data_IF_111607380682
#
_entry.id   IF_111607380682
#
_cell.length_a   1.000
_cell.length_b   1.000
_cell.length_c   1.000
_cell.angle_alpha   90.00
_cell.angle_beta   90.00
_cell.angle_gamma   90.00
#
_symmetry.space_group_name_H-M   'P 1'
#
loop_
_entity.id
_entity.type
_entity.pdbx_description
1 polymer ?
#
# COMPACT_ATOMS: atom_id res chain seq x y z
N UNK A 1 -5.50 -16.98 28.48
CA UNK A 1 -5.01 -15.73 28.73
C UNK A 1 -5.34 -15.07 27.29
N UNK A 2 -6.42 -14.23 27.64
CA UNK A 2 -6.74 -13.23 26.76
C UNK A 2 -6.89 -11.85 27.36
N UNK A 3 -5.87 -11.04 26.66
CA UNK A 3 -5.96 -9.64 26.77
C UNK A 3 -6.35 -8.76 25.45
N UNK A 4 -7.38 -8.37 25.22
CA UNK A 4 -8.01 -7.19 26.21
C UNK A 4 -7.05 -6.22 25.89
N UNK A 5 -7.28 -5.28 24.38
CA UNK A 5 -6.67 -4.08 24.88
C UNK A 5 -8.29 -2.71 24.29
N UNK A 6 -8.91 -2.23 25.33
CA UNK A 6 -9.69 -1.33 25.30
C UNK A 6 -9.60 -0.11 24.63
N UNK A 7 -10.20 0.80 24.07
CA UNK A 7 -10.64 1.91 23.49
C UNK A 7 -10.55 2.97 24.49
N UNK A 8 -9.34 3.44 24.68
CA UNK A 8 -9.77 4.99 25.57
C UNK A 8 -9.59 5.97 24.24
N UNK A 9 -10.92 6.57 24.57
CA UNK A 9 -11.20 7.63 24.37
C UNK A 9 -11.00 8.95 25.42
N UNK A 10 -9.77 9.78 25.14
CA UNK A 10 -9.88 11.08 25.82
C UNK A 10 -9.89 12.30 24.39
N UNK A 11 -11.09 12.98 24.55
CA UNK A 11 -10.99 14.53 24.27
C UNK A 11 -10.37 15.17 24.66
N UNK A 12 -9.43 15.80 24.26
CA UNK A 12 -8.88 17.18 24.06
C UNK A 12 -8.42 17.49 22.66
N UNK A 13 -9.02 18.59 22.22
CA UNK A 13 -8.61 19.43 21.12
C UNK A 13 -7.52 19.97 21.03
N UNK A 14 -5.90 19.57 20.27
CA UNK A 14 -5.28 20.58 19.66
C UNK A 14 -4.26 19.37 19.28
N UNK A 15 -4.58 19.46 17.78
CA UNK A 15 -3.92 18.64 17.09
C UNK A 15 -3.16 20.01 15.56
N UNK A 16 -2.01 19.75 16.14
CA UNK A 16 -1.17 21.06 15.46
C UNK A 16 -1.46 20.88 13.76
N UNK A 17 -1.64 21.22 13.39
CA UNK A 17 -1.66 21.63 11.39
C UNK A 17 -0.52 21.42 10.94
N UNK A 18 -0.17 20.33 11.21
CA UNK A 18 0.70 19.61 10.23
C UNK A 18 0.81 20.01 8.74
N UNK A 19 1.01 21.01 8.42
CA UNK A 19 1.40 21.11 6.73
C UNK A 19 2.20 19.81 6.28
N UNK A 20 1.20 19.04 5.28
CA UNK A 20 1.49 17.97 4.20
C UNK A 20 1.73 18.29 2.93
N UNK A 21 3.24 18.96 3.29
CA UNK A 21 3.53 19.58 2.18
C UNK A 21 4.97 18.73 2.19
N UNK A 22 5.16 17.40 2.55
CA UNK A 22 6.56 16.49 2.46
C UNK A 22 6.26 16.32 1.14
N UNK A 23 6.88 16.90 -0.05
CA UNK A 23 6.98 16.24 -1.08
C UNK A 23 8.19 15.21 -0.44
N UNK A 24 7.78 13.45 -1.33
CA UNK A 24 8.27 12.41 -1.13
C UNK A 24 9.35 12.54 -2.10
N UNK A 25 10.66 12.94 -1.77
CA UNK A 25 12.21 13.01 -2.69
C UNK A 25 12.26 11.93 -3.38
N UNK A 26 11.89 11.93 -4.20
CA UNK A 26 12.00 10.50 -5.36
C UNK A 26 12.88 10.67 -6.24
N UNK A 27 14.35 10.09 -6.01
CA UNK A 27 15.31 10.36 -6.84
C UNK A 27 15.03 9.44 -8.12
N UNK A 28 15.26 10.69 -9.30
CA UNK A 28 14.80 10.04 -10.34
C UNK A 28 15.50 8.98 -11.64
N UNK A 29 15.44 8.09 -11.57
CA UNK A 29 15.12 6.93 -12.60
C UNK A 29 14.20 6.28 -13.12
N UNK A 30 12.99 6.70 -12.97
CA UNK A 30 12.12 6.05 -13.75
C UNK A 30 10.79 6.85 -13.47
N UNK A 31 10.20 7.73 -14.10
CA UNK A 31 8.86 8.33 -13.76
C UNK A 31 7.44 7.89 -14.94
N UNK A 32 7.55 6.88 -14.21
CA UNK A 32 5.96 6.59 -15.21
C UNK A 32 4.91 7.13 -14.86
N UNK A 33 4.49 8.10 -15.43
CA UNK A 33 3.25 9.02 -15.21
C UNK A 33 1.94 7.94 -16.00
N UNK A 34 0.79 8.18 -15.19
CA UNK A 34 -0.48 7.58 -15.91
C UNK A 34 -1.80 8.45 -15.38
N UNK A 35 -2.08 9.23 -16.67
CA UNK A 35 -2.98 10.20 -16.63
C UNK A 35 -4.51 8.99 -16.46
N UNK A 36 -5.42 9.05 -15.58
CA UNK A 36 -6.49 8.50 -14.54
C UNK A 36 -8.24 9.32 -15.24
N UNK A 37 -8.77 8.53 -14.92
CA UNK A 37 -10.21 8.94 -15.22
C UNK A 37 -11.70 7.91 -14.22
N UNK A 38 -12.61 8.31 -14.34
CA UNK A 38 -13.37 7.79 -13.38
C UNK A 38 -13.55 6.51 -14.43
N UNK A 39 -13.63 6.79 -15.88
CA UNK A 39 -13.65 5.23 -16.77
C UNK A 39 -12.45 4.14 -16.26
N UNK A 40 -11.51 4.23 -15.79
CA UNK A 40 -10.03 3.50 -14.91
C UNK A 40 -10.96 2.68 -13.48
N UNK A 41 -12.11 3.34 -12.61
CA UNK A 41 -12.60 2.80 -11.67
C UNK A 41 -13.26 1.39 -11.99
N UNK A 42 -13.00 0.45 -11.41
CA UNK A 42 -13.74 -0.57 -11.15
C UNK A 42 -14.77 -0.90 -10.00
N UNK A 43 -16.03 -0.27 -10.16
CA UNK A 43 -16.87 -0.56 -8.56
C UNK A 43 -17.45 -1.33 -8.46
N UNK A 44 -17.60 -2.89 -9.38
CA UNK A 44 -17.99 -3.99 -8.92
C UNK A 44 -17.21 -4.61 -8.48
N UNK A 45 -17.36 -5.15 -7.69
CA UNK A 45 -16.83 -6.47 -6.63
C UNK A 45 -17.52 -7.61 -7.23
N UNK A 46 -18.04 -7.72 -8.04
CA UNK A 46 -19.17 -9.15 -8.34
C UNK A 46 -18.34 -9.72 -9.50
N UNK A 47 -16.91 -9.17 -9.78
CA UNK A 47 -16.54 -10.29 -10.85
C UNK A 47 -16.11 -11.82 -10.20
N UNK A 48 -16.87 -13.02 -11.03
CA UNK A 48 -16.25 -14.18 -10.97
C UNK A 48 -15.02 -14.49 -11.51
N UNK A 49 -14.16 -15.09 -10.27
CA UNK A 49 -13.38 -15.35 -10.73
C UNK A 49 -12.83 -15.66 -12.33
N UNK A 50 -12.47 -14.74 -13.50
CA UNK A 50 -11.62 -14.94 -14.47
C UNK A 50 -12.43 -13.70 -15.04
N UNK A 51 -13.36 -13.09 -15.07
CA UNK A 51 -13.83 -11.69 -15.95
C UNK A 51 -13.28 -10.32 -15.55
N UNK A 52 -12.14 -10.06 -15.76
CA UNK A 52 -10.86 -9.41 -15.78
C UNK A 52 -11.66 -8.24 -16.81
N UNK A 53 -12.58 -7.09 -16.18
CA UNK A 53 -12.49 -5.96 -16.91
C UNK A 53 -11.08 -5.23 -16.42
N UNK A 54 -10.08 -5.27 -17.06
CA UNK A 54 -8.48 -4.52 -16.91
C UNK A 54 -8.62 -3.79 -17.45
N UNK A 55 -9.38 -2.61 -16.81
CA UNK A 55 -9.10 -0.96 -17.39
C UNK A 55 -7.45 -1.00 -17.96
N UNK A 56 -7.51 0.35 -18.43
CA UNK A 56 -5.59 0.78 -18.80
C UNK A 56 -4.98 1.19 -17.83
N UNK A 57 -5.58 1.43 -16.50
CA UNK A 57 -4.83 1.61 -15.37
C UNK A 57 -4.60 0.36 -14.78
N UNK A 58 -5.25 -0.84 -14.90
CA UNK A 58 -4.81 -2.04 -14.40
C UNK A 58 -4.03 -3.12 -14.77
N UNK A 59 -3.99 -2.55 -16.88
CA UNK A 59 -3.22 -2.87 -17.58
C UNK A 59 -1.69 -2.70 -17.28
N UNK A 60 -1.80 -1.50 -17.38
CA UNK A 60 -0.62 -0.23 -16.92
C UNK A 60 -0.09 -0.86 -15.53
N UNK A 61 -0.64 -1.12 -14.21
CA UNK A 61 -0.13 -1.84 -13.05
C UNK A 61 0.77 -2.72 -13.27
N UNK A 62 -0.25 -3.68 -13.69
CA UNK A 62 -0.28 -4.83 -14.09
C UNK A 62 1.26 -5.28 -14.92
N UNK A 63 1.62 -4.24 -15.50
CA UNK A 63 2.97 -4.55 -16.49
C UNK A 63 3.92 -3.93 -15.80
N UNK A 64 4.19 -3.04 -14.80
CA UNK A 64 4.69 -2.05 -13.98
C UNK A 64 5.30 -3.09 -13.17
N UNK A 65 4.03 -3.33 -12.00
CA UNK A 65 4.60 -4.80 -11.56
C UNK A 65 5.28 -5.90 -11.69
N UNK A 66 5.13 -6.35 -12.66
CA UNK A 66 5.66 -7.32 -13.34
C UNK A 66 7.72 -7.11 -13.89
N UNK A 67 7.43 -5.41 -14.26
CA UNK A 67 8.51 -5.11 -14.77
C UNK A 67 9.68 -4.95 -13.35
N UNK A 68 8.84 -4.19 -11.92
CA UNK A 68 9.31 -4.19 -10.90
C UNK A 68 9.94 -5.22 -10.55
N UNK A 69 9.49 -6.07 -10.54
CA UNK A 69 9.43 -7.50 -9.72
C UNK A 69 11.21 -8.47 -10.51
N UNK A 70 11.38 -8.18 -11.67
CA UNK A 70 12.47 -8.50 -12.85
C UNK A 70 13.47 -7.39 -12.29
N UNK A 71 13.21 -6.19 -11.93
CA UNK A 71 14.25 -5.26 -11.39
C UNK A 71 14.74 -5.27 -9.68
N UNK A 72 14.03 -6.57 -9.06
CA UNK A 72 14.37 -6.60 -7.87
C UNK A 72 13.87 -5.73 -6.82
N UNK A 73 12.84 -5.10 -7.03
CA UNK A 73 12.18 -3.74 -6.45
C UNK A 73 11.84 -4.10 -5.09
N UNK A 74 11.20 -5.72 -5.22
CA UNK A 74 10.66 -6.08 -3.98
C UNK A 74 11.53 -6.62 -2.89
N UNK A 75 10.98 -6.76 -1.58
CA UNK A 75 12.34 -7.12 -0.35
C UNK A 75 12.40 -8.83 -0.51
N UNK A 76 11.04 -9.60 -0.82
CA UNK A 76 11.26 -11.04 -1.15
C UNK A 76 9.81 -11.08 -2.22
N UNK A 77 10.21 -12.57 -2.68
CA UNK A 77 9.33 -13.31 -3.50
C UNK A 77 7.98 -13.45 -2.56
N UNK A 78 7.29 -13.69 -2.93
CA UNK A 78 5.52 -14.48 -3.09
C UNK A 78 5.01 -15.31 -4.04
N UNK A 79 5.72 -15.57 -4.64
CA UNK A 79 5.35 -17.16 -6.18
C UNK A 79 5.59 -18.39 -5.56
N UNK A 80 5.95 -18.90 -4.82
CA UNK A 80 6.01 -19.93 -4.26
C UNK A 80 5.61 -20.39 -3.09
N UNK A 81 4.52 -19.65 -2.59
CA UNK A 81 4.45 -20.11 -1.16
C UNK A 81 3.46 -21.22 -1.23
N UNK A 82 3.69 -21.67 -0.32
CA UNK A 82 2.71 -22.99 -0.24
C UNK A 82 1.04 -22.29 0.78
N UNK A 83 0.90 -23.05 -0.45
CA UNK A 83 -0.93 -22.32 0.06
C UNK A 83 -1.81 -23.83 -0.24
N UNK A 84 -2.78 -23.41 0.70
CA UNK A 84 -3.73 -24.71 1.10
C UNK A 84 -4.76 -23.79 0.97
N UNK A 85 -6.03 -24.58 0.36
CA UNK A 85 -7.61 -24.34 0.35
C UNK A 85 -7.98 -24.86 1.85
N UNK A 86 -8.73 -24.32 2.76
CA UNK A 86 -9.24 -25.04 3.85
C UNK A 86 -9.88 -26.05 3.95
N UNK A 87 -10.71 -26.41 4.73
CA UNK A 87 -12.05 -27.09 4.45
C UNK A 87 -12.77 -26.26 4.56
N UNK A 88 -14.14 -26.46 4.14
CA UNK A 88 -15.78 -25.71 4.45
C UNK A 88 -16.18 -24.99 3.04
N UNK A 89 -17.39 -24.66 3.98
CA UNK A 89 -18.21 -23.59 2.41
C UNK A 89 -17.54 -22.39 1.94
N UNK A 90 -16.41 -21.72 2.12
CA UNK A 90 -15.75 -20.16 2.30
C UNK A 90 -14.38 -20.82 1.32
N UNK A 91 -13.88 -21.79 1.16
CA UNK A 91 -12.88 -21.73 0.22
C UNK A 91 -11.59 -21.27 1.29
N UNK A 92 -11.49 -21.12 2.56
CA UNK A 92 -10.31 -20.22 2.89
C UNK A 92 -8.97 -20.25 1.88
N UNK A 93 -8.67 -19.85 1.50
CA UNK A 93 -6.86 -19.73 1.20
C UNK A 93 -6.21 -19.52 1.93
N UNK A 94 -5.13 -20.40 2.69
CA UNK A 94 -4.03 -20.24 3.64
C UNK A 94 -3.11 -20.31 2.71
N UNK A 95 -1.82 -19.26 3.27
CA UNK A 95 -0.40 -19.31 2.53
C UNK A 95 0.18 -19.47 3.70
N UNK A 96 1.81 -20.09 3.60
CA UNK A 96 2.66 -19.78 4.48
C UNK A 96 3.93 -19.06 4.26
N UNK A 97 4.06 -17.77 4.21
CA UNK A 97 5.20 -16.81 4.16
C UNK A 97 6.01 -16.82 4.75
N UNK A 98 7.40 -18.05 5.31
CA UNK A 98 8.16 -18.03 5.90
C UNK A 98 9.11 -16.56 5.89
N UNK A 99 9.13 -16.41 4.74
CA UNK A 99 10.34 -15.20 4.38
C UNK A 99 10.05 -14.29 5.24
N UNK A 100 8.22 -13.63 5.44
CA UNK A 100 8.10 -12.57 6.26
C UNK A 100 8.49 -12.79 7.83
N UNK A 101 8.78 -13.81 8.08
CA UNK A 101 9.36 -14.57 9.39
C UNK A 101 10.69 -14.01 9.81
N UNK A 102 11.06 -14.51 8.95
CA UNK A 102 12.93 -13.96 8.85
C UNK A 102 13.30 -12.74 8.09
N UNK A 103 12.71 -12.24 7.45
CA UNK A 103 13.12 -10.81 7.13
C UNK A 103 12.28 -9.93 7.87
N UNK A 104 11.65 -10.07 8.66
CA UNK A 104 10.75 -8.97 9.40
C UNK A 104 12.03 -7.83 9.50
N UNK A 105 11.61 -6.97 9.97
CA UNK A 105 12.28 -5.58 10.72
C UNK A 105 12.72 -5.77 11.81
N UNK A 106 13.77 -5.75 12.56
CA UNK A 106 14.55 -5.90 13.81
C UNK A 106 13.72 -4.43 14.48
N UNK A 107 12.72 -5.49 15.59
CA UNK A 107 12.15 -4.19 16.66
C UNK A 107 13.26 -3.10 17.05
N UNK A 108 12.97 -1.79 17.14
CA UNK A 108 13.70 -0.55 17.76
C UNK A 108 13.73 -1.09 18.75
N UNK A 109 14.99 -0.88 19.69
CA UNK A 109 14.57 -0.76 21.16
C UNK A 109 13.79 1.02 21.65
N UNK A 110 12.82 0.62 22.73
CA UNK A 110 12.25 1.70 23.11
C UNK A 110 12.75 1.45 24.76
N UNK A 111 13.46 3.00 24.76
CA UNK A 111 14.35 3.37 26.35
C UNK A 111 13.26 4.39 27.02
N UNK A 112 12.67 5.04 26.21
CA UNK A 112 11.77 6.48 26.65
C UNK A 112 10.32 6.40 25.89
N UNK A 113 9.38 7.10 26.68
CA UNK A 113 8.12 7.12 26.26
C UNK A 113 7.57 8.39 24.80
N UNK A 114 8.56 9.66 25.06
CA UNK A 114 8.99 10.09 23.56
C UNK A 114 10.27 10.28 23.47
N UNK A 115 10.40 8.82 22.77
CA UNK A 115 11.74 8.31 21.66
C UNK A 115 11.56 9.48 20.52
N UNK A 116 12.84 9.90 20.24
CA UNK A 116 13.12 10.79 18.72
C UNK A 116 12.95 10.06 18.10
N UNK A 117 12.44 10.13 16.27
CA UNK A 117 12.00 9.37 15.17
C UNK A 117 14.04 9.31 14.60
N UNK A 118 14.36 8.31 14.09
CA UNK A 118 15.75 8.43 13.89
C UNK A 118 14.95 8.21 12.13
N UNK A 119 15.76 9.31 11.12
CA UNK A 119 15.66 9.71 9.96
C UNK A 119 15.61 8.68 9.23
N UNK A 120 16.85 8.27 9.30
CA UNK A 120 17.39 7.25 9.25
C UNK A 120 17.41 5.74 8.73
N UNK A 121 16.36 5.37 9.84
CA UNK A 121 15.61 4.44 9.92
C UNK A 121 14.08 4.86 9.22
N UNK A 122 13.12 3.41 9.13
CA UNK A 122 12.32 3.64 8.52
C UNK A 122 11.32 4.57 8.81
N UNK A 123 10.99 5.18 7.57
CA UNK A 123 10.64 6.56 7.52
C UNK A 123 9.05 6.17 6.22
N UNK A 124 7.89 6.33 6.57
CA UNK A 124 6.73 6.48 6.23
C UNK A 124 6.87 7.45 4.93
N UNK A 125 7.81 8.72 5.33
CA UNK A 125 7.91 9.56 4.43
C UNK A 125 8.84 9.00 3.13
N UNK A 126 9.44 8.13 3.33
CA UNK A 126 11.16 8.25 2.30
C UNK A 126 10.41 6.74 1.69
N UNK A 127 9.90 6.43 -0.10
CA UNK A 127 10.27 5.17 -0.73
C UNK A 127 11.09 5.50 -1.09
N UNK A 128 12.12 4.22 -1.51
CA UNK A 128 12.67 3.71 -2.73
C UNK A 128 12.28 4.40 -3.81
N UNK A 129 13.51 4.94 -4.80
CA UNK A 129 12.69 5.02 -6.28
C UNK A 129 12.66 3.99 -7.15
N UNK A 130 13.36 3.05 -6.78
CA UNK A 130 13.02 1.54 -7.36
C UNK A 130 11.99 1.10 -7.02
N UNK A 131 11.33 1.36 -6.02
CA UNK A 131 9.52 1.29 -5.00
C UNK A 131 8.43 1.64 -6.09
N UNK A 132 8.83 2.75 -6.27
CA UNK A 132 7.38 3.62 -7.36
C UNK A 132 7.73 3.19 -8.48
N UNK A 133 6.42 2.68 -8.53
CA UNK A 133 5.57 2.05 -10.35
C UNK A 133 4.88 2.78 -11.18
N UNK A 134 4.08 3.66 -10.73
CA UNK A 134 3.79 4.65 -11.19
C UNK A 134 3.18 5.72 -10.52
N UNK A 135 3.41 7.16 -10.86
CA UNK A 135 2.21 8.79 -10.62
C UNK A 135 1.22 8.72 -11.59
N UNK A 136 0.04 8.65 -10.49
CA UNK A 136 -1.09 8.63 -10.89
C UNK A 136 -1.71 10.73 -11.03
N UNK A 137 -2.18 11.02 -12.22
CA UNK A 137 -2.59 11.99 -12.43
C UNK A 137 -3.84 11.78 -12.79
N UNK A 138 -4.96 12.18 -11.84
CA UNK A 138 -6.54 12.74 -11.84
C UNK A 138 -6.91 13.40 -13.28
N UNK A 139 -7.11 13.15 -14.02
CA UNK A 139 -7.64 13.64 -15.69
C UNK A 139 -9.41 13.76 -15.47
N UNK A 140 -9.90 14.50 -14.53
CA UNK A 140 -11.17 14.77 -14.51
C UNK A 140 -11.08 16.48 -13.41
N UNK A 141 -12.82 16.82 -13.74
CA UNK A 141 -12.99 18.15 -13.04
C UNK A 141 -13.04 18.62 -11.81
N UNK A 142 -12.44 19.31 -11.56
CA UNK A 142 -12.47 19.77 -10.04
C UNK A 142 -13.56 19.93 -9.42
N UNK A 143 -14.63 20.21 -9.86
CA UNK A 143 -16.17 19.95 -9.54
C UNK A 143 -16.39 19.20 -8.95
N UNK A 144 -16.29 17.59 -9.15
CA UNK A 144 -16.76 16.20 -9.17
C UNK A 144 -16.48 15.94 -7.52
N UNK A 145 -15.34 16.49 -7.35
CA UNK A 145 -14.70 15.66 -5.81
C UNK A 145 -15.03 16.36 -4.45
N UNK A 146 -15.69 18.05 -4.92
CA UNK A 146 -16.67 17.92 -3.49
C UNK A 146 -18.35 17.44 -3.58
N UNK A 147 -18.84 17.23 -4.44
CA UNK A 147 -19.58 16.89 -4.52
C UNK A 147 -19.67 15.27 -3.69
N UNK A 148 -18.90 14.60 -3.95
CA UNK A 148 -18.86 13.23 -3.69
C UNK A 148 -18.61 12.84 -1.70
N UNK A 149 -18.13 14.20 -0.77
CA UNK A 149 -17.56 14.31 0.15
C UNK A 149 -18.75 15.08 1.08
N UNK A 150 -19.74 15.39 0.77
CA UNK A 150 -21.09 16.12 1.51
C UNK A 150 -22.09 15.09 1.35
#
# INVERSE_FOLDING_TARGET
MLEMWGVATCASNHFPELIMENDIKINQERKISFSYSEKDFLFSTSSRHGEELASSLDTCLLKEWVAAKAAGAFNYSVEDVETKILPGRYGIVAQININRKILRRKPDTILEIEQPVDPKKFNFNKIQSKEVLIQLQFFGSKQELSAQLA
#
